data_IF_337657279520
#
_entry.id   IF_337657279520
#
_cell.length_a   1.000
_cell.length_b   1.000
_cell.length_c   1.000
_cell.angle_alpha   90.00
_cell.angle_beta   90.00
_cell.angle_gamma   90.00
#
_symmetry.space_group_name_H-M   'P 1'
#
loop_
_entity.id
_entity.type
_entity.pdbx_description
1 polymer ?
#
# COMPACT_ATOMS: atom_id res chain seq x y z
N UNK A 1 9.33 -19.14 -43.74
CA UNK A 1 7.88 -19.73 -43.55
C UNK A 1 7.63 -21.11 -44.14
N UNK A 2 6.09 -21.81 -44.14
CA UNK A 2 5.80 -22.70 -43.84
C UNK A 2 6.36 -23.43 -45.82
N UNK A 3 6.73 -24.03 -45.97
CA UNK A 3 7.70 -24.82 -47.58
C UNK A 3 6.27 -24.89 -48.00
N UNK A 4 5.22 -25.72 -47.25
CA UNK A 4 3.82 -25.99 -48.27
C UNK A 4 3.12 -25.11 -48.69
N UNK A 5 2.91 -23.86 -47.41
CA UNK A 5 2.40 -22.94 -47.64
C UNK A 5 2.80 -22.16 -48.80
N UNK A 6 4.12 -21.68 -48.91
CA UNK A 6 4.81 -21.35 -50.53
C UNK A 6 4.32 -21.30 -51.49
N UNK A 7 4.28 -23.24 -51.46
CA UNK A 7 3.93 -24.10 -52.54
C UNK A 7 2.30 -24.10 -52.87
N UNK A 8 1.46 -23.84 -52.01
CA UNK A 8 0.05 -23.61 -51.91
C UNK A 8 0.07 -22.23 -52.39
N UNK A 9 0.80 -21.36 -52.14
CA UNK A 9 0.76 -19.58 -52.44
C UNK A 9 0.91 -19.74 -54.19
N UNK A 10 1.05 -20.42 -54.90
CA UNK A 10 1.36 -19.77 -56.22
C UNK A 10 -0.45 -19.94 -57.02
N UNK A 11 -0.89 -19.41 -57.82
CA UNK A 11 -2.47 -19.26 -58.30
C UNK A 11 -2.51 -20.46 -58.77
N UNK A 12 -3.60 -21.56 -59.22
CA UNK A 12 -3.63 -21.91 -60.15
C UNK A 12 -4.39 -21.74 -61.18
N UNK A 13 -4.94 -20.62 -61.30
CA UNK A 13 -5.75 -19.68 -62.44
C UNK A 13 -5.57 -18.03 -62.45
N UNK A 14 -6.16 -17.33 -63.37
CA UNK A 14 -6.82 -15.46 -63.30
C UNK A 14 -7.61 -15.77 -64.05
N UNK A 15 -8.35 -14.44 -63.42
CA UNK A 15 -9.24 -14.26 -64.15
C UNK A 15 -9.25 -12.32 -64.31
N UNK A 16 -10.01 -11.76 -64.88
CA UNK A 16 -9.79 -9.81 -64.79
C UNK A 16 -11.13 -9.25 -63.99
N UNK A 17 -11.45 -8.35 -64.05
CA UNK A 17 -12.56 -7.84 -63.16
C UNK A 17 -13.65 -7.86 -63.95
N UNK A 18 -13.72 -7.75 -65.12
CA UNK A 18 -14.79 -8.16 -66.43
C UNK A 18 -15.21 -8.84 -66.37
N UNK A 19 -14.69 -10.14 -66.99
CA UNK A 19 -15.17 -11.48 -66.23
C UNK A 19 -15.70 -11.53 -65.44
N UNK A 20 -15.18 -11.33 -64.17
CA UNK A 20 -15.49 -11.29 -63.03
C UNK A 20 -17.07 -10.64 -62.90
N UNK A 21 -17.22 -9.60 -63.32
CA UNK A 21 -18.40 -9.00 -63.70
C UNK A 21 -19.71 -9.64 -64.39
N UNK A 22 -18.59 -10.27 -65.34
CA UNK A 22 -19.46 -11.05 -66.30
C UNK A 22 -20.25 -12.19 -65.43
N UNK A 23 -19.37 -12.70 -64.63
CA UNK A 23 -20.07 -14.11 -63.69
C UNK A 23 -21.53 -13.94 -62.97
N UNK A 24 -21.41 -12.48 -62.33
CA UNK A 24 -22.40 -11.87 -61.24
C UNK A 24 -23.86 -11.81 -62.54
N UNK A 25 -23.64 -11.02 -63.82
CA UNK A 25 -24.26 -11.13 -64.82
C UNK A 25 -25.34 -11.96 -65.14
N UNK A 26 -24.31 -13.26 -65.66
CA UNK A 26 -24.41 -14.26 -66.99
C UNK A 26 -24.20 -15.26 -66.79
N UNK A 27 -23.75 -15.24 -65.35
CA UNK A 27 -23.66 -16.82 -64.59
C UNK A 27 -22.41 -17.95 -65.01
N UNK A 28 -21.61 -17.04 -65.44
CA UNK A 28 -20.13 -17.61 -66.71
C UNK A 28 -19.14 -16.49 -66.44
N UNK A 29 -18.03 -17.15 -65.95
CA UNK A 29 -16.99 -16.19 -66.46
C UNK A 29 -15.23 -17.35 -66.98
N UNK A 30 -14.70 -16.14 -67.87
CA UNK A 30 -13.57 -16.78 -68.45
C UNK A 30 -12.55 -16.77 -67.34
N UNK A 31 -12.00 -18.13 -67.28
CA UNK A 31 -10.89 -18.26 -66.52
C UNK A 31 -9.09 -18.94 -67.08
N UNK A 32 -8.29 -18.55 -67.19
CA UNK A 32 -6.69 -18.63 -67.73
C UNK A 32 -6.07 -19.37 -66.80
N UNK A 33 -5.25 -19.95 -67.95
CA UNK A 33 -3.87 -20.83 -67.01
C UNK A 33 -2.64 -19.87 -66.95
N UNK A 34 -1.75 -19.79 -65.71
CA UNK A 34 -0.89 -18.98 -64.95
C UNK A 34 0.02 -19.26 -66.25
N UNK A 35 0.32 -20.29 -67.12
CA UNK A 35 1.58 -19.85 -67.67
C UNK A 35 0.99 -19.91 -69.47
N UNK A 36 0.28 -19.15 -69.17
CA UNK A 36 -0.66 -19.02 -71.01
C UNK A 36 -0.21 -17.71 -71.37
N UNK A 37 0.13 -16.84 -71.80
CA UNK A 37 0.11 -15.63 -72.11
C UNK A 37 -1.11 -15.14 -73.38
N UNK A 38 -1.43 -14.34 -72.71
CA UNK A 38 -3.07 -14.28 -73.74
C UNK A 38 -2.70 -12.65 -74.51
N UNK A 39 -2.81 -13.09 -76.00
CA UNK A 39 -2.59 -11.71 -76.66
C UNK A 39 -3.77 -10.50 -76.14
N UNK A 40 -3.13 -9.25 -75.86
CA UNK A 40 -4.63 -8.34 -75.46
C UNK A 40 -4.94 -8.42 -73.82
N UNK A 41 -4.40 -9.28 -73.15
CA UNK A 41 -3.87 -9.11 -71.68
C UNK A 41 -3.80 -7.83 -70.82
N UNK A 42 -4.70 -7.26 -70.19
CA UNK A 42 -3.92 -6.34 -69.26
C UNK A 42 -3.63 -6.81 -67.88
N UNK A 43 -2.23 -6.78 -68.03
CA UNK A 43 -1.27 -7.35 -66.70
C UNK A 43 -1.98 -6.54 -65.04
N UNK A 44 -2.30 -5.95 -65.03
CA UNK A 44 -2.88 -4.83 -64.20
C UNK A 44 -4.03 -4.83 -63.93
N UNK A 45 -4.86 -5.95 -64.60
CA UNK A 45 -6.22 -6.12 -64.34
C UNK A 45 -6.51 -7.65 -64.01
N UNK A 46 -5.38 -8.35 -63.87
CA UNK A 46 -5.08 -9.96 -63.14
C UNK A 46 -5.40 -9.95 -61.76
N UNK A 47 -6.41 -10.76 -61.88
CA UNK A 47 -6.67 -11.55 -60.33
C UNK A 47 -6.54 -13.02 -60.51
N UNK A 48 -5.45 -12.99 -59.47
CA UNK A 48 -4.86 -14.75 -59.22
C UNK A 48 -6.32 -15.39 -58.44
N UNK A 49 -6.28 -16.19 -58.64
CA UNK A 49 -7.18 -17.50 -58.39
C UNK A 49 -6.29 -18.46 -57.85
N UNK A 50 -6.18 -19.05 -56.34
CA UNK A 50 -6.22 -19.90 -55.33
C UNK A 50 -6.34 -21.24 -55.39
N UNK A 51 -5.52 -22.08 -54.94
CA UNK A 51 -6.35 -23.59 -54.45
C UNK A 51 -7.16 -23.23 -53.17
N UNK A 52 -8.12 -24.02 -53.12
CA UNK A 52 -8.92 -24.34 -52.11
C UNK A 52 -8.04 -24.43 -50.41
N UNK A 53 -7.24 -25.30 -50.31
CA UNK A 53 -5.65 -25.59 -49.81
C UNK A 53 -5.50 -24.50 -49.48
N UNK A 54 -4.81 -23.97 -50.11
CA UNK A 54 -4.09 -22.61 -49.81
C UNK A 54 -4.78 -21.26 -48.74
N UNK A 55 -6.41 -21.54 -49.20
CA UNK A 55 -7.27 -20.18 -48.76
C UNK A 55 -7.58 -20.74 -47.28
N UNK A 56 -7.65 -22.54 -47.24
CA UNK A 56 -7.86 -23.43 -45.83
C UNK A 56 -7.05 -23.35 -45.01
N UNK A 57 -5.66 -23.23 -45.56
CA UNK A 57 -4.08 -22.95 -44.56
C UNK A 57 -3.90 -21.53 -44.26
N UNK A 58 -4.71 -20.60 -44.86
CA UNK A 58 -4.50 -19.28 -44.34
C UNK A 58 -5.45 -18.57 -43.23
N UNK A 59 -6.75 -19.54 -43.29
CA UNK A 59 -7.94 -19.31 -42.11
C UNK A 59 -7.45 -19.90 -41.32
N UNK A 60 -6.54 -21.09 -41.14
CA UNK A 60 -6.43 -21.84 -39.68
C UNK A 60 -5.38 -21.00 -39.04
N UNK A 61 -4.66 -20.38 -39.80
CA UNK A 61 -3.42 -19.40 -39.47
C UNK A 61 -3.63 -18.75 -38.87
N UNK A 62 -5.33 -17.57 -39.22
CA UNK A 62 -5.23 -16.68 -38.70
C UNK A 62 -6.32 -17.10 -37.60
N UNK A 63 -7.24 -17.88 -37.30
CA UNK A 63 -7.86 -18.35 -36.49
C UNK A 63 -7.07 -18.61 -35.25
N UNK A 64 -5.86 -19.34 -35.62
CA UNK A 64 -4.22 -19.92 -34.62
C UNK A 64 -3.79 -18.60 -33.99
N UNK A 65 -3.88 -17.68 -34.49
CA UNK A 65 -3.36 -16.25 -34.52
C UNK A 65 -4.38 -14.84 -33.90
N UNK A 66 -5.51 -15.53 -33.93
CA UNK A 66 -6.70 -14.49 -33.39
C UNK A 66 -7.07 -15.31 -31.51
N UNK A 67 -7.18 -16.56 -31.82
CA UNK A 67 -6.82 -17.22 -30.54
C UNK A 67 -5.52 -17.31 -29.73
N UNK A 68 -4.17 -16.97 -30.13
CA UNK A 68 -3.13 -16.50 -29.30
C UNK A 68 -2.97 -14.94 -28.74
N UNK A 69 -3.82 -14.13 -29.42
CA UNK A 69 -3.81 -12.32 -29.49
C UNK A 69 -5.14 -12.56 -28.16
N UNK A 70 -6.41 -13.61 -28.46
CA UNK A 70 -7.38 -13.41 -27.24
C UNK A 70 -6.47 -13.92 -25.69
N UNK A 71 -5.67 -14.62 -25.95
CA UNK A 71 -4.94 -15.75 -25.26
C UNK A 71 -3.95 -14.55 -23.93
N UNK A 72 -3.52 -13.39 -25.02
CA UNK A 72 -2.31 -12.83 -24.55
C UNK A 72 -3.24 -11.28 -24.33
N UNK A 73 -4.15 -11.38 -24.72
CA UNK A 73 -5.33 -9.93 -24.48
C UNK A 73 -6.09 -10.32 -22.19
N UNK A 74 -6.27 -11.75 -22.62
CA UNK A 74 -6.19 -12.21 -21.29
C UNK A 74 -5.24 -12.10 -19.89
N UNK A 75 -4.51 -12.04 -20.18
CA UNK A 75 -2.75 -12.24 -19.78
C UNK A 75 -2.48 -11.09 -19.38
N UNK A 76 -2.32 -9.86 -20.54
CA UNK A 76 -2.49 -8.70 -20.14
C UNK A 76 -3.57 -8.23 -18.77
N UNK A 77 -4.45 -8.45 -19.33
CA UNK A 77 -5.59 -7.65 -18.49
C UNK A 77 -5.70 -8.16 -17.18
N UNK A 78 -5.37 -9.37 -16.92
CA UNK A 78 -5.03 -9.76 -15.69
C UNK A 78 -3.68 -9.14 -15.15
N UNK A 79 -2.76 -8.97 -15.57
CA UNK A 79 -1.50 -8.09 -15.17
C UNK A 79 -1.59 -6.80 -14.97
N UNK A 80 -2.93 -6.17 -15.57
CA UNK A 80 -2.99 -5.06 -15.09
C UNK A 80 -4.19 -4.64 -14.20
N UNK A 81 -4.72 -5.56 -13.55
CA UNK A 81 -5.57 -5.63 -12.53
C UNK A 81 -4.76 -5.95 -11.67
N UNK A 82 -3.30 -6.95 -11.22
CA UNK A 82 -2.43 -7.36 -9.86
C UNK A 82 -1.67 -6.07 -9.89
N UNK A 83 -1.39 -5.30 -11.05
CA UNK A 83 -0.78 -4.50 -10.56
C UNK A 83 -1.82 -3.23 -9.71
N UNK A 84 -2.94 -2.93 -10.19
CA UNK A 84 -4.05 -1.84 -9.66
C UNK A 84 -4.15 -2.29 -8.35
N UNK A 85 -4.41 -3.86 -8.10
CA UNK A 85 -4.61 -4.24 -6.35
C UNK A 85 -3.35 -4.23 -5.77
N UNK A 86 -2.26 -4.31 -6.40
CA UNK A 86 -0.38 -3.79 -5.55
C UNK A 86 -1.07 -2.33 -5.49
N UNK A 87 -1.32 -1.49 -6.17
CA UNK A 87 -1.48 0.15 -5.84
C UNK A 87 -2.09 0.31 -4.39
N UNK A 88 -3.49 -0.27 -4.69
CA UNK A 88 -4.23 -0.10 -3.68
C UNK A 88 -3.67 -0.69 -2.28
N UNK A 89 -2.99 -1.63 -2.16
CA UNK A 89 -2.63 -2.51 -0.68
C UNK A 89 -1.66 -1.54 -0.58
N UNK A 90 -0.78 -1.15 -1.03
CA UNK A 90 0.52 0.08 -1.14
C UNK A 90 0.10 1.48 -0.61
N UNK A 91 -1.39 2.01 -0.85
CA UNK A 91 -1.82 2.90 -0.73
C UNK A 91 -2.19 2.74 1.01
N UNK A 92 -3.16 2.03 0.73
CA UNK A 92 -3.68 1.19 2.31
C UNK A 92 -2.71 1.18 3.44
N UNK A 93 -1.50 0.32 3.10
CA UNK A 93 -0.61 0.52 4.35
C UNK A 93 0.31 1.62 4.43
N UNK A 94 0.25 2.79 3.38
CA UNK A 94 0.85 3.66 3.71
C UNK A 94 0.11 4.60 4.87
N UNK A 95 -1.15 4.59 4.32
CA UNK A 95 -2.34 5.23 5.66
C UNK A 95 -1.95 5.05 7.27
N UNK A 96 -2.04 3.19 6.86
CA UNK A 96 -1.93 2.67 8.65
C UNK A 96 -0.34 3.34 9.28
N UNK A 97 0.76 3.17 8.53
CA UNK A 97 1.96 4.32 8.76
C UNK A 97 1.64 5.49 8.86
N UNK A 98 0.79 6.22 8.14
CA UNK A 98 0.90 7.42 8.63
C UNK A 98 0.32 8.22 9.88
N UNK A 99 -1.28 6.79 10.15
CA UNK A 99 -2.02 6.64 11.36
C UNK A 99 -0.89 6.72 12.83
N UNK A 100 -0.30 5.65 12.94
CA UNK A 100 0.49 4.79 13.33
C UNK A 100 1.65 5.90 13.84
N UNK A 101 1.87 6.74 12.78
CA UNK A 101 3.13 7.66 13.04
C UNK A 101 2.81 9.02 13.82
N UNK A 102 1.61 9.46 13.58
CA UNK A 102 0.71 10.62 14.36
C UNK A 102 0.43 10.01 15.83
N UNK A 103 -0.06 8.94 15.75
CA UNK A 103 -0.68 8.31 17.04
C UNK A 103 1.03 8.48 17.89
N UNK A 104 2.13 8.19 17.72
CA UNK A 104 3.45 7.91 18.73
C UNK A 104 3.60 9.63 18.83
N UNK A 105 3.76 10.44 17.86
CA UNK A 105 4.15 11.83 17.87
C UNK A 105 2.98 12.37 19.35
N UNK A 106 1.49 12.26 19.06
CA UNK A 106 0.82 12.30 20.13
C UNK A 106 0.76 12.28 21.32
N UNK A 107 1.30 10.65 21.53
CA UNK A 107 1.49 9.91 22.79
C UNK A 107 2.89 10.65 23.39
N UNK A 108 4.44 10.88 22.55
CA UNK A 108 5.35 11.31 23.20
C UNK A 108 4.96 12.90 23.72
N UNK A 109 4.61 13.97 22.92
CA UNK A 109 4.01 14.98 23.30
C UNK A 109 2.80 15.20 24.96
N UNK A 110 1.91 14.27 24.91
CA UNK A 110 1.53 13.45 26.37
C UNK A 110 2.03 13.19 27.13
N UNK A 111 3.49 12.53 26.90
CA UNK A 111 4.33 12.22 27.79
C UNK A 111 5.22 13.40 28.35
N UNK A 112 6.12 13.81 27.43
CA UNK A 112 6.20 15.58 27.57
C UNK A 112 6.11 16.46 28.19
N UNK A 113 4.53 16.66 28.08
CA UNK A 113 3.67 17.81 28.91
C UNK A 113 3.40 17.29 30.64
N UNK A 114 3.20 16.21 30.82
CA UNK A 114 3.64 15.17 31.80
C UNK A 114 4.36 15.53 32.82
N UNK A 115 5.19 15.60 31.83
CA UNK A 115 6.93 15.90 32.74
C UNK A 115 7.19 17.20 33.42
N UNK A 116 6.39 18.31 32.06
CA UNK A 116 6.62 20.07 32.69
C UNK A 116 6.15 20.10 33.65
N UNK A 117 6.74 20.42 34.54
CA UNK A 117 6.73 20.59 35.97
C UNK A 117 5.74 22.22 36.02
N UNK A 118 4.43 22.53 36.33
CA UNK A 118 3.85 23.32 36.40
C UNK A 118 4.81 24.55 36.91
N UNK A 119 4.30 25.97 36.23
CA UNK A 119 5.42 27.28 36.39
C UNK A 119 4.79 27.53 38.22
N UNK A 120 6.22 27.85 38.46
CA UNK A 120 6.26 27.78 39.96
C UNK A 120 6.68 26.57 40.85
N UNK A 121 6.59 25.46 40.07
CA UNK A 121 7.13 24.28 41.12
C UNK A 121 8.67 23.96 40.61
N UNK A 122 9.11 23.69 41.51
CA UNK A 122 10.55 23.13 41.28
C UNK A 122 10.94 21.42 41.95
N UNK A 123 11.63 20.62 41.09
CA UNK A 123 11.77 19.54 40.98
C UNK A 123 12.46 19.72 41.77
N UNK A 124 12.11 19.30 43.79
CA UNK A 124 13.10 18.93 44.34
C UNK A 124 14.04 18.22 44.58
N UNK A 125 15.14 17.64 45.19
CA UNK A 125 16.11 16.67 45.11
C UNK A 125 15.52 15.35 45.66
N UNK A 126 15.62 13.88 44.94
CA UNK A 126 15.40 13.00 45.78
C UNK A 126 15.52 12.68 46.98
N UNK A 127 16.66 12.91 47.59
CA UNK A 127 16.93 12.92 49.05
C UNK A 127 16.70 14.55 49.69
N UNK A 128 15.41 14.39 50.47
CA UNK A 128 15.59 15.84 51.47
C UNK A 128 16.69 16.15 51.76
N UNK A 129 17.24 17.40 51.93
CA UNK A 129 18.21 17.77 52.48
C UNK A 129 17.66 18.34 53.94
N UNK A 130 18.25 18.38 55.25
CA UNK A 130 18.11 18.71 56.23
C UNK A 130 17.27 19.99 56.76
N UNK A 131 17.65 20.87 55.88
CA UNK A 131 16.98 22.14 55.91
C UNK A 131 15.55 21.96 55.02
N UNK A 132 15.09 21.13 54.31
CA UNK A 132 14.26 20.81 53.49
C UNK A 132 13.16 20.14 54.01
N UNK A 133 13.89 19.59 55.51
CA UNK A 133 12.64 18.96 56.20
C UNK A 133 12.57 19.54 57.39
N UNK A 134 13.38 20.54 58.09
CA UNK A 134 13.54 21.73 58.79
C UNK A 134 12.25 22.70 58.29
N UNK A 135 12.34 23.12 57.30
CA UNK A 135 11.47 23.82 56.28
C UNK A 135 9.90 23.51 56.31
N UNK A 136 9.73 22.31 55.44
CA UNK A 136 8.53 21.00 55.93
C UNK A 136 7.89 21.77 57.00
N UNK A 137 8.48 21.54 58.57
CA UNK A 137 7.95 21.28 59.91
C UNK A 137 7.70 22.96 60.14
N UNK A 138 8.06 23.58 59.81
CA UNK A 138 7.94 24.84 60.16
C UNK A 138 6.85 25.85 59.05
N UNK A 139 6.58 24.90 57.95
CA UNK A 139 5.40 25.83 56.62
C UNK A 139 4.05 26.06 57.14
N UNK A 140 3.67 26.78 57.04
CA UNK A 140 2.00 27.22 57.52
C UNK A 140 1.18 25.96 57.06
N UNK A 141 1.63 25.03 56.26
CA UNK A 141 0.90 23.81 55.72
C UNK A 141 0.83 22.92 57.09
N UNK A 142 2.09 22.78 58.00
CA UNK A 142 2.11 22.00 59.25
C UNK A 142 1.85 22.86 60.45
N UNK A 143 1.84 24.19 60.11
CA UNK A 143 1.26 25.20 61.34
C UNK A 143 -0.32 24.79 61.40
N UNK A 144 -0.98 25.23 59.74
CA UNK A 144 -2.19 24.55 60.01
C UNK A 144 -2.75 23.43 60.48
N UNK A 145 -1.80 22.63 60.05
CA UNK A 145 -2.15 20.60 60.63
C UNK A 145 -2.07 21.09 62.05
N UNK A 146 -1.09 21.52 62.69
CA UNK A 146 -0.79 21.35 64.07
C UNK A 146 -2.26 22.25 64.96
N UNK A 147 -2.55 23.65 64.22
CA UNK A 147 -3.52 24.54 64.75
C UNK A 147 -5.06 23.18 64.67
N UNK A 148 -5.31 22.82 63.57
CA UNK A 148 -6.29 22.24 63.39
C UNK A 148 -6.14 20.75 64.71
N UNK A 149 -5.17 20.03 64.86
CA UNK A 149 -4.94 19.27 65.97
C UNK A 149 -5.53 20.03 67.16
N UNK A 150 -4.81 20.90 68.01
CA UNK A 150 -4.72 21.24 68.97
C UNK A 150 -6.75 21.81 69.27
N UNK A 151 -7.08 22.46 68.10
CA UNK A 151 -8.42 23.14 68.10
C UNK A 151 -9.50 21.76 68.00
N UNK A 152 -9.12 20.38 67.92
CA UNK A 152 -9.83 18.96 67.70
C UNK A 152 -9.61 18.62 69.35
N UNK A 153 -9.06 19.20 69.90
CA UNK A 153 -8.40 18.31 71.82
C UNK A 153 -7.68 17.61 71.81
N UNK A 154 -6.48 17.36 70.97
CA UNK A 154 -5.91 16.46 71.04
C UNK A 154 -5.33 15.56 69.57
N UNK A 155 -4.20 15.02 70.12
CA UNK A 155 -3.34 14.46 68.00
C UNK A 155 -4.31 13.32 68.67
N UNK A 156 -4.98 12.41 67.65
CA UNK A 156 -5.97 11.47 68.27
C UNK A 156 -5.58 10.21 68.20
N UNK A 157 -4.09 10.08 67.68
CA UNK A 157 -3.00 9.09 68.04
C UNK A 157 -2.14 8.68 69.07
N UNK A 158 -1.86 8.00 69.73
CA UNK A 158 -0.24 7.77 70.33
C UNK A 158 1.11 8.26 70.23
N UNK A 159 2.11 8.43 70.75
CA UNK A 159 3.22 8.31 70.22
C UNK A 159 3.67 7.39 68.73
N UNK A 160 2.83 6.17 69.42
CA UNK A 160 3.24 5.28 68.09
C UNK A 160 2.39 5.10 66.83
N UNK A 161 1.33 5.39 66.80
CA UNK A 161 0.20 5.42 65.92
C UNK A 161 0.74 6.87 64.82
N UNK A 162 0.98 7.85 65.89
CA UNK A 162 1.60 9.08 65.01
C UNK A 162 3.02 8.86 64.15
N UNK A 163 3.86 7.91 65.03
CA UNK A 163 5.47 7.37 64.17
C UNK A 163 4.81 6.66 63.09
N UNK A 164 3.93 5.47 63.05
CA UNK A 164 3.30 4.60 62.27
C UNK A 164 2.65 5.54 61.10
N UNK A 165 2.30 6.59 61.10
CA UNK A 165 1.10 7.90 60.41
C UNK A 165 2.31 8.59 59.46
N UNK A 166 3.44 8.83 60.26
CA UNK A 166 4.43 9.52 59.14
C UNK A 166 5.21 8.65 58.31
N UNK A 167 5.51 7.11 58.89
CA UNK A 167 5.83 6.54 58.17
C UNK A 167 5.53 5.70 57.42
N UNK A 168 3.68 5.65 57.15
CA UNK A 168 2.78 5.56 56.45
C UNK A 168 2.80 6.28 55.49
N UNK A 169 2.84 7.99 55.52
CA UNK A 169 3.01 8.82 54.18
C UNK A 169 4.72 8.81 53.57
N UNK A 170 5.30 8.35 54.63
CA UNK A 170 6.84 8.38 54.31
C UNK A 170 7.02 7.27 53.14
N UNK A 171 6.34 6.13 53.20
CA UNK A 171 6.44 4.73 52.31
C UNK A 171 5.56 5.08 51.36
N UNK A 172 4.35 5.92 50.86
CA UNK A 172 3.79 6.09 50.16
C UNK A 172 4.34 6.95 48.86
N UNK A 173 5.15 7.97 49.61
CA UNK A 173 5.91 8.55 48.86
C UNK A 173 6.87 7.95 47.79
N UNK A 174 7.90 7.43 48.49
CA UNK A 174 8.51 6.37 47.68
C UNK A 174 8.03 5.55 47.19
N UNK A 175 6.45 4.88 47.15
CA UNK A 175 5.97 4.22 46.40
C UNK A 175 5.47 4.34 45.21
N UNK A 176 5.57 6.32 44.99
CA UNK A 176 4.92 6.93 44.45
C UNK A 176 5.69 7.45 43.16
N UNK A 177 7.15 7.15 43.39
CA UNK A 177 8.28 7.37 42.24
C UNK A 177 8.41 6.91 41.18
N UNK A 178 8.59 7.63 40.07
CA UNK A 178 8.12 7.32 38.47
C UNK A 178 10.08 6.47 38.32
N UNK A 179 9.66 5.76 37.96
CA UNK A 179 10.80 4.70 37.60
C UNK A 179 11.79 5.38 36.26
N UNK A 180 13.05 6.36 36.36
CA UNK A 180 13.85 6.78 35.86
C UNK A 180 14.48 5.80 34.90
N UNK A 181 14.08 5.53 33.60
CA UNK A 181 15.09 4.66 32.69
C UNK A 181 15.93 5.87 32.11
N UNK A 182 17.17 5.51 32.75
CA UNK A 182 18.17 6.60 32.32
C UNK A 182 18.61 5.89 31.44
N UNK A 183 18.70 6.57 30.16
CA UNK A 183 19.57 6.28 28.93
C UNK A 183 20.33 6.85 29.27
N UNK A 184 21.85 5.98 29.31
CA UNK A 184 23.12 6.09 28.65
C UNK A 184 23.69 6.25 27.65
N UNK A 185 24.04 7.43 26.83
CA UNK A 185 24.41 7.68 25.87
C UNK A 185 25.82 8.77 25.75
N UNK A 186 26.85 7.53 25.72
CA UNK A 186 28.29 8.02 25.79
C UNK A 186 28.45 7.02 24.41
N UNK A 187 28.80 8.41 23.11
CA UNK A 187 29.30 8.13 21.72
C UNK A 187 28.79 8.16 20.72
#
# INVERSE_FOLDING_TARGET
MDKHIEELGKPVAWTDAEEMADLNQYSYCTMWSVDKHQPGTDETRKINIYSQEYVDSLLAKLEAAEKEISDWRSIAEAAAQDDADWYKLVDSKNEVIVQLAQGIIKLKDRAEARLLVPDGRKLVPIEPTEGMVIDGFESESWDALISAVLKRKGWPYSCRESAECVTGIYKAMLSAEPVNVGGDNDH
#
